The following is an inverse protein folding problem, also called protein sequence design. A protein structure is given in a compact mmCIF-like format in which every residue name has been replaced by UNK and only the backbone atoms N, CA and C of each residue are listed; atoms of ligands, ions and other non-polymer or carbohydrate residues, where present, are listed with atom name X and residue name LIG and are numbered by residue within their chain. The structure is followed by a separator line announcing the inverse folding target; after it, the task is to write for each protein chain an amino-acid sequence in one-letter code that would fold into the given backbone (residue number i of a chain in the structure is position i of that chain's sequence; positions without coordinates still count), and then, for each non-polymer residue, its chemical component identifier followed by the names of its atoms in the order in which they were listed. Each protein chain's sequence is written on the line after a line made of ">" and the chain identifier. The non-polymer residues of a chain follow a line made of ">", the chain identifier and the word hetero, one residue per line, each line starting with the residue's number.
data_IF_815984394147
#
_entry.id   IF_815984394147
#
_cell.length_a   1.000
_cell.length_b   1.000
_cell.length_c   1.000
_cell.angle_alpha   90.00
_cell.angle_beta   90.00
_cell.angle_gamma   90.00
#
_symmetry.space_group_name_H-M   'P 1'
#
loop_
_entity.id
_entity.type
_entity.pdbx_description
1 polymer ?
#
# COMPACT_ATOMS: atom_id res chain seq x y z
N UNK A 1 -54.10 23.61 -22.83
CA UNK A 1 -53.90 22.96 -21.73
C UNK A 1 -53.80 21.14 -21.20
N UNK A 2 -55.38 21.37 -21.78
CA UNK A 2 -55.63 19.79 -21.82
C UNK A 2 -54.83 18.30 -22.50
N UNK A 3 -54.61 18.63 -23.43
CA UNK A 3 -53.46 17.85 -24.42
C UNK A 3 -52.11 17.69 -23.95
N UNK A 4 -51.87 18.75 -23.27
CA UNK A 4 -49.88 18.75 -22.93
C UNK A 4 -50.24 17.82 -21.41
N UNK A 5 -51.74 17.63 -20.43
CA UNK A 5 -51.82 17.23 -19.18
C UNK A 5 -51.84 15.74 -19.64
N UNK A 6 -52.56 15.49 -20.51
CA UNK A 6 -52.92 13.82 -21.68
C UNK A 6 -51.39 13.15 -21.85
N UNK A 7 -50.67 14.09 -22.61
CA UNK A 7 -49.52 13.63 -23.47
C UNK A 7 -48.62 13.36 -21.89
N UNK A 8 -48.32 14.00 -20.92
CA UNK A 8 -47.54 13.77 -19.99
C UNK A 8 -48.02 12.46 -18.86
N UNK A 9 -49.22 11.80 -18.87
CA UNK A 9 -49.99 11.05 -18.52
C UNK A 9 -49.57 9.51 -18.99
N UNK A 10 -50.00 9.72 -20.48
CA UNK A 10 -49.39 8.37 -21.52
C UNK A 10 -47.87 8.13 -21.02
N UNK A 11 -46.85 9.28 -21.54
CA UNK A 11 -45.65 9.02 -21.43
C UNK A 11 -45.41 8.69 -19.61
N UNK A 12 -46.00 9.49 -18.41
CA UNK A 12 -45.96 8.40 -17.28
C UNK A 12 -46.16 7.48 -17.05
N UNK A 13 -47.68 7.31 -17.43
CA UNK A 13 -48.04 5.19 -17.91
C UNK A 13 -46.76 4.39 -18.58
N UNK A 14 -46.56 5.22 -19.81
CA UNK A 14 -45.92 4.44 -20.14
C UNK A 14 -44.26 3.81 -19.50
N UNK A 15 -43.66 4.83 -19.03
CA UNK A 15 -42.56 5.24 -18.26
C UNK A 15 -42.94 4.12 -17.11
N UNK A 16 -44.08 3.89 -16.12
CA UNK A 16 -44.18 3.58 -15.22
C UNK A 16 -44.34 2.09 -15.27
N UNK A 17 -44.88 1.55 -16.39
CA UNK A 17 -44.84 0.03 -16.95
C UNK A 17 -43.33 -0.53 -17.63
N UNK A 18 -42.54 0.19 -18.22
CA UNK A 18 -41.41 0.37 -18.19
C UNK A 18 -40.46 -0.30 -17.46
N UNK A 19 -40.22 1.13 -16.18
CA UNK A 19 -39.47 0.82 -15.05
C UNK A 19 -40.32 0.05 -14.10
N UNK A 20 -41.74 -0.72 -14.01
CA UNK A 20 -41.67 -1.40 -13.37
C UNK A 20 -41.51 -3.27 -13.97
N UNK A 21 -41.32 -2.90 -14.89
CA UNK A 21 -41.30 -4.23 -15.74
C UNK A 21 -39.14 -4.59 -15.57
N UNK A 22 -38.74 -3.66 -15.26
CA UNK A 22 -37.56 -3.81 -14.80
C UNK A 22 -36.73 -4.32 -13.48
N UNK A 23 -37.58 -3.80 -12.71
CA UNK A 23 -37.45 -4.13 -11.21
C UNK A 23 -38.52 -5.48 -10.61
N UNK A 24 -39.21 -6.06 -11.77
CA UNK A 24 -39.64 -7.62 -11.24
C UNK A 24 -38.87 -8.71 -10.71
N UNK A 25 -38.07 -8.90 -9.67
CA UNK A 25 -36.93 -9.76 -9.05
C UNK A 25 -37.37 -10.96 -9.57
N UNK A 26 -38.49 -11.50 -10.46
CA UNK A 26 -38.80 -12.64 -10.97
C UNK A 26 -38.92 -12.86 -11.97
N UNK A 27 -39.42 -11.78 -12.89
CA UNK A 27 -38.56 -11.90 -14.47
C UNK A 27 -36.76 -11.47 -14.66
N UNK A 28 -36.21 -12.75 -15.21
CA UNK A 28 -35.21 -13.15 -15.90
C UNK A 28 -35.32 -12.61 -17.42
N UNK A 29 -34.29 -11.69 -18.08
CA UNK A 29 -34.82 -10.98 -19.37
C UNK A 29 -33.20 -11.74 -20.05
N UNK A 30 -32.86 -12.51 -20.72
CA UNK A 30 -31.92 -12.46 -21.55
C UNK A 30 -31.88 -11.97 -23.21
N UNK A 31 -30.90 -10.96 -22.94
CA UNK A 31 -31.19 -10.02 -24.06
C UNK A 31 -30.06 -10.16 -24.96
N UNK A 32 -29.96 -9.29 -25.88
CA UNK A 32 -28.36 -9.58 -27.18
C UNK A 32 -27.24 -9.04 -26.55
N UNK A 33 -27.06 -8.75 -25.07
CA UNK A 33 -26.06 -8.15 -24.88
C UNK A 33 -25.31 -9.53 -24.08
N UNK A 34 -26.25 -10.13 -23.23
CA UNK A 34 -25.86 -11.08 -22.42
C UNK A 34 -25.22 -12.27 -23.55
N UNK A 35 -25.84 -12.74 -24.70
CA UNK A 35 -25.60 -13.54 -26.02
C UNK A 35 -24.10 -12.81 -26.44
N UNK A 36 -23.82 -11.75 -26.48
CA UNK A 36 -22.35 -10.64 -27.28
C UNK A 36 -21.75 -11.29 -26.15
N UNK A 37 -21.57 -11.21 -24.63
CA UNK A 37 -21.05 -11.62 -23.19
C UNK A 37 -20.40 -12.94 -23.47
N UNK A 38 -21.36 -14.02 -23.74
CA UNK A 38 -20.88 -15.18 -23.66
C UNK A 38 -20.77 -15.30 -25.32
N UNK A 39 -20.56 -15.10 -26.51
CA UNK A 39 -19.95 -15.18 -27.59
C UNK A 39 -18.19 -14.88 -27.05
N UNK A 40 -18.04 -13.55 -26.83
CA UNK A 40 -16.83 -13.17 -26.53
C UNK A 40 -15.99 -13.96 -25.47
N UNK A 41 -16.92 -14.51 -24.36
CA UNK A 41 -15.91 -14.76 -23.18
C UNK A 41 -15.13 -16.68 -24.05
N UNK A 42 -16.71 -16.99 -24.67
CA UNK A 42 -16.43 -18.42 -25.05
C UNK A 42 -14.73 -18.33 -26.60
N UNK A 43 -15.06 -17.26 -27.69
CA UNK A 43 -14.10 -17.18 -28.80
C UNK A 43 -12.62 -16.76 -28.11
N UNK A 44 -12.89 -15.86 -26.55
CA UNK A 44 -11.48 -15.93 -26.25
C UNK A 44 -11.00 -17.07 -25.80
N UNK A 45 -11.89 -17.57 -25.32
CA UNK A 45 -11.24 -19.23 -24.51
C UNK A 45 -11.05 -20.70 -25.47
N UNK A 46 -11.62 -20.29 -26.52
CA UNK A 46 -11.65 -21.18 -27.42
C UNK A 46 -10.88 -21.31 -28.84
N UNK A 47 -10.60 -19.81 -29.04
CA UNK A 47 -10.49 -19.45 -30.27
C UNK A 47 -11.43 -19.41 -31.52
N UNK A 48 -12.51 -19.52 -31.51
CA UNK A 48 -13.92 -19.89 -32.21
C UNK A 48 -14.60 -19.26 -31.68
N UNK A 49 -15.89 -19.14 -32.50
CA UNK A 49 -17.30 -18.83 -32.52
C UNK A 49 -17.73 -19.54 -31.85
N UNK A 50 -18.94 -19.94 -30.86
CA UNK A 50 -19.87 -20.28 -30.94
C UNK A 50 -21.08 -20.63 -31.69
N UNK A 51 -21.18 -21.93 -32.01
CA UNK A 51 -22.22 -22.83 -32.73
C UNK A 51 -23.45 -22.63 -32.09
N UNK A 52 -24.47 -23.27 -32.46
CA UNK A 52 -25.82 -22.62 -32.34
C UNK A 52 -26.26 -23.60 -31.00
N UNK A 53 -25.42 -24.55 -30.79
CA UNK A 53 -26.06 -25.66 -29.31
C UNK A 53 -24.77 -25.11 -28.24
N UNK A 54 -23.55 -25.18 -28.70
CA UNK A 54 -22.85 -24.12 -27.87
C UNK A 54 -23.00 -22.99 -27.39
N UNK A 55 -23.92 -22.17 -28.15
CA UNK A 55 -24.51 -20.68 -27.59
C UNK A 55 -25.69 -21.45 -26.61
N UNK A 56 -26.16 -22.31 -27.16
CA UNK A 56 -27.58 -22.56 -26.24
C UNK A 56 -27.14 -23.26 -24.98
N UNK A 57 -26.27 -23.74 -24.39
CA UNK A 57 -25.44 -24.19 -23.90
C UNK A 57 -24.93 -22.92 -22.72
N UNK A 58 -24.51 -21.91 -23.47
CA UNK A 58 -23.76 -20.68 -22.71
C UNK A 58 -24.93 -20.31 -22.20
N UNK A 59 -26.07 -19.93 -22.91
CA UNK A 59 -27.20 -19.15 -22.04
C UNK A 59 -27.97 -20.17 -20.90
N UNK A 60 -28.21 -21.91 -21.05
CA UNK A 60 -28.55 -22.28 -19.81
C UNK A 60 -27.58 -21.89 -18.82
N UNK A 61 -26.20 -21.90 -18.55
CA UNK A 61 -25.22 -21.92 -17.58
C UNK A 61 -25.81 -20.56 -17.17
N UNK A 62 -25.94 -19.14 -18.07
CA UNK A 62 -26.39 -18.05 -17.31
C UNK A 62 -27.57 -17.52 -17.14
N UNK A 63 -28.56 -18.53 -17.22
CA UNK A 63 -29.63 -18.66 -16.42
C UNK A 63 -29.39 -19.56 -15.28
N UNK A 64 -28.75 -20.71 -15.30
CA UNK A 64 -28.85 -21.18 -13.97
C UNK A 64 -28.23 -20.45 -12.75
N UNK A 65 -27.30 -19.62 -13.38
CA UNK A 65 -26.41 -18.91 -12.48
C UNK A 65 -27.30 -17.19 -11.86
N UNK A 66 -27.78 -16.83 -13.07
CA UNK A 66 -28.53 -15.77 -12.59
C UNK A 66 -29.80 -16.13 -11.33
N UNK A 67 -30.57 -17.45 -11.64
CA UNK A 67 -31.64 -17.89 -10.87
C UNK A 67 -30.67 -18.05 -9.04
N UNK A 68 -29.59 -18.87 -9.31
CA UNK A 68 -28.96 -19.26 -7.83
C UNK A 68 -28.57 -18.02 -7.51
N UNK A 69 -28.08 -16.63 -8.33
CA UNK A 69 -27.46 -15.27 -7.50
C UNK A 69 -29.24 -14.39 -7.28
N UNK A 70 -29.90 -15.07 -7.86
CA UNK A 70 -31.34 -13.83 -7.00
C UNK A 70 -31.62 -15.24 -6.14
N UNK A 71 -31.82 -16.25 -5.93
CA UNK A 71 -32.04 -16.89 -4.64
C UNK A 71 -31.03 -16.66 -3.66
N UNK A 72 -30.08 -16.39 -4.05
CA UNK A 72 -28.79 -16.45 -3.00
C UNK A 72 -29.33 -14.96 -2.07
N UNK A 73 -29.46 -13.81 -2.98
CA UNK A 73 -29.66 -12.77 -2.44
C UNK A 73 -31.20 -13.19 -1.66
N UNK A 74 -32.09 -13.53 -1.82
CA UNK A 74 -33.30 -13.54 -1.54
C UNK A 74 -33.24 -14.27 -0.20
N UNK A 75 -32.58 -15.55 0.00
CA UNK A 75 -32.06 -15.80 1.45
C UNK A 75 -31.28 -14.74 2.04
N UNK A 76 -30.52 -13.99 1.40
CA UNK A 76 -29.88 -12.72 2.16
C UNK A 76 -28.56 -13.73 2.70
N UNK A 77 -27.90 -14.71 1.63
CA UNK A 77 -26.70 -15.11 1.79
C UNK A 77 -25.59 -13.98 1.79
N UNK A 78 -25.61 -12.80 1.25
CA UNK A 78 -24.42 -11.88 1.09
C UNK A 78 -24.27 -11.13 2.29
N UNK A 79 -25.44 -11.28 3.07
CA UNK A 79 -25.93 -10.93 4.99
C UNK A 79 -24.33 -11.11 5.27
N UNK A 80 -23.52 -10.50 6.24
CA UNK A 80 -22.77 -10.59 7.56
C UNK A 80 -21.27 -11.27 6.97
N UNK A 81 -21.38 -11.95 5.41
CA UNK A 81 -20.89 -12.20 5.27
C UNK A 81 -19.07 -11.12 4.45
N UNK A 82 -18.05 -11.51 5.34
CA UNK A 82 -17.30 -10.66 4.92
C UNK A 82 -16.60 -10.75 3.73
N UNK A 83 -16.18 -11.75 2.86
CA UNK A 83 -15.53 -11.80 1.48
C UNK A 83 -16.39 -11.05 0.40
N UNK A 84 -18.01 -11.39 0.74
CA UNK A 84 -19.15 -10.44 -0.48
C UNK A 84 -19.05 -9.14 -0.21
N UNK A 85 -18.65 -8.98 1.61
CA UNK A 85 -18.59 -7.15 2.00
C UNK A 85 -17.69 -7.25 1.18
N UNK A 86 -16.06 -7.52 1.23
CA UNK A 86 -14.85 -7.22 0.67
C UNK A 86 -14.94 -6.88 -0.90
N UNK A 87 -15.42 -7.77 -1.48
CA UNK A 87 -15.51 -8.02 -3.14
C UNK A 87 -16.72 -6.56 -3.31
N UNK A 88 -17.85 -6.50 -2.95
CA UNK A 88 -18.25 -5.24 -3.02
C UNK A 88 -17.53 -4.19 -3.02
N UNK A 89 -17.22 -3.98 -1.86
CA UNK A 89 -16.23 -2.42 -1.76
C UNK A 89 -14.87 -2.24 -2.67
N UNK A 90 -13.95 -3.50 -2.81
CA UNK A 90 -13.18 -3.62 -4.35
C UNK A 90 -13.79 -3.19 -5.47
N UNK A 91 -15.29 -4.07 -5.57
CA UNK A 91 -15.78 -3.01 -7.32
C UNK A 91 -16.31 -1.57 -7.04
N UNK A 92 -17.21 -1.32 -5.97
CA UNK A 92 -16.80 -0.25 -5.44
C UNK A 92 -15.44 0.98 -5.96
N UNK A 93 -14.66 0.63 -5.24
CA UNK A 93 -13.00 1.16 -5.03
C UNK A 93 -12.75 1.52 -7.04
N UNK A 94 -12.90 -0.11 -7.68
CA UNK A 94 -13.01 -0.20 -8.85
C UNK A 94 -13.51 0.90 -9.93
N UNK A 95 -14.79 1.68 -9.46
CA UNK A 95 -15.34 2.65 -10.61
C UNK A 95 -14.90 3.89 -9.95
N UNK A 96 -14.87 3.63 -8.83
CA UNK A 96 -13.99 5.72 -8.27
C UNK A 96 -12.77 5.45 -9.04
N UNK A 97 -12.54 4.67 -9.12
CA UNK A 97 -11.00 4.48 -9.79
C UNK A 97 -10.81 5.42 -11.47
N UNK A 98 -11.77 3.92 -11.61
CA UNK A 98 -12.25 4.22 -13.49
C UNK A 98 -12.59 5.62 -13.49
N UNK A 99 -13.00 6.12 -12.33
CA UNK A 99 -13.66 7.76 -13.13
C UNK A 99 -12.92 9.06 -11.84
N UNK A 100 -11.68 8.48 -12.16
CA UNK A 100 -10.31 9.29 -11.35
C UNK A 100 -9.63 9.33 -12.40
N UNK A 101 -9.62 11.13 -12.67
CA UNK A 101 -8.70 11.06 -14.19
C UNK A 101 -7.44 10.92 -13.31
N UNK A 102 -5.94 10.89 -14.49
CA UNK A 102 -4.84 10.65 -13.79
C UNK A 102 -4.38 12.23 -14.16
N UNK A 103 -3.87 12.95 -13.36
CA UNK A 103 -3.05 14.07 -13.46
C UNK A 103 -2.42 13.88 -14.82
N UNK A 104 -1.84 15.28 -14.71
CA UNK A 104 -1.13 15.56 -16.78
C UNK A 104 0.53 15.95 -15.66
N UNK A 105 0.91 15.70 -16.27
CA UNK A 105 2.35 15.57 -16.17
C UNK A 105 3.06 16.80 -16.16
N UNK A 106 3.44 17.75 -15.27
CA UNK A 106 3.87 18.55 -15.68
C UNK A 106 5.23 19.05 -14.70
N UNK A 107 6.44 18.93 -15.14
CA UNK A 107 7.67 18.49 -14.74
C UNK A 107 7.64 20.03 -13.61
N UNK A 108 7.32 21.03 -13.56
CA UNK A 108 7.20 22.23 -12.82
C UNK A 108 7.00 21.94 -11.24
N UNK A 109 5.52 21.16 -11.59
CA UNK A 109 4.99 20.91 -10.02
C UNK A 109 5.05 19.27 -9.84
N UNK A 110 5.49 18.62 -10.51
CA UNK A 110 6.87 17.32 -9.93
C UNK A 110 8.44 17.14 -8.88
N UNK A 111 8.79 18.64 -9.95
CA UNK A 111 10.04 19.08 -9.33
C UNK A 111 9.88 20.09 -7.68
N UNK A 112 8.60 20.68 -7.61
CA UNK A 112 8.40 21.17 -6.26
C UNK A 112 8.03 20.67 -5.32
N UNK A 113 6.99 19.09 -5.87
CA UNK A 113 6.61 17.97 -4.88
C UNK A 113 7.62 17.40 -4.15
N UNK A 114 8.96 17.10 -5.25
CA UNK A 114 10.06 16.72 -5.12
C UNK A 114 10.77 17.08 -3.91
N UNK A 115 10.90 18.35 -4.23
CA UNK A 115 11.61 19.28 -2.82
C UNK A 115 10.76 19.55 -1.57
N UNK A 116 9.48 19.59 -1.37
CA UNK A 116 8.88 18.92 -0.43
C UNK A 116 9.22 17.93 0.31
N UNK A 117 9.37 16.91 -0.68
CA UNK A 117 9.42 15.24 0.18
C UNK A 117 11.05 15.18 0.05
N UNK A 118 11.75 15.74 -0.14
CA UNK A 118 13.35 15.50 -0.31
C UNK A 118 13.73 14.61 0.40
N UNK A 119 13.24 14.45 1.83
CA UNK A 119 14.15 13.70 2.88
C UNK A 119 13.51 12.09 2.13
N UNK A 120 12.88 12.06 1.25
CA UNK A 120 11.85 10.63 1.06
C UNK A 120 13.14 9.63 0.08
N UNK A 121 14.19 10.81 -0.68
CA UNK A 121 15.07 10.23 -1.61
C UNK A 121 16.38 10.37 -1.07
N UNK A 122 16.90 11.40 -0.37
CA UNK A 122 18.72 11.39 0.17
C UNK A 122 18.73 10.57 0.95
N UNK A 123 19.80 10.32 0.68
CA UNK A 123 20.50 8.85 1.12
C UNK A 123 21.05 9.65 2.71
N UNK A 124 20.61 8.88 3.77
CA UNK A 124 21.37 9.55 4.86
C UNK A 124 22.24 9.50 5.22
N UNK A 125 23.65 9.85 6.46
CA UNK A 125 24.76 9.65 6.85
C UNK A 125 24.67 7.96 6.78
N UNK A 126 25.38 7.25 6.62
CA UNK A 126 25.73 5.90 7.69
C UNK A 126 27.17 5.59 8.09
N UNK A 127 27.14 4.59 8.57
CA UNK A 127 28.40 4.37 9.45
C UNK A 127 28.86 2.95 9.30
N UNK A 128 29.97 2.43 9.08
CA UNK A 128 31.04 1.28 9.35
C UNK A 128 31.18 0.97 10.52
N UNK A 129 31.07 0.16 11.16
CA UNK A 129 31.60 0.06 12.67
C UNK A 129 31.81 -1.62 13.03
N UNK A 130 32.78 -1.70 13.94
CA UNK A 130 33.22 -3.53 14.00
C UNK A 130 32.43 -3.36 15.69
N UNK A 131 32.09 -4.60 16.28
CA UNK A 131 32.07 -5.10 17.89
C UNK A 131 32.45 -6.28 17.98
N UNK A 132 33.69 -6.27 18.68
CA UNK A 132 33.96 -6.78 19.87
C UNK A 132 33.41 -7.73 20.48
N UNK A 133 32.88 -8.65 20.36
CA UNK A 133 31.77 -9.67 21.23
C UNK A 133 32.66 -10.53 21.92
N UNK A 134 33.20 -10.02 23.81
CA UNK A 134 33.51 -10.40 24.20
C UNK A 134 33.16 -11.77 25.27
N UNK A 135 33.74 -12.53 25.59
CA UNK A 135 33.77 -13.89 26.05
C UNK A 135 33.33 -14.00 27.24
N UNK A 136 32.62 -14.24 28.26
CA UNK A 136 32.54 -14.37 29.78
C UNK A 136 31.81 -13.47 30.17
N UNK A 137 32.13 -12.95 31.02
CA UNK A 137 31.84 -11.82 32.35
C UNK A 137 32.15 -10.16 31.66
N UNK A 138 31.32 -9.72 31.22
CA UNK A 138 31.17 -8.17 30.17
C UNK A 138 31.12 -7.13 31.47
N UNK A 139 32.30 -6.96 32.43
CA UNK A 139 32.15 -5.67 33.24
C UNK A 139 32.44 -3.96 32.38
N UNK A 140 32.26 -3.19 32.86
CA UNK A 140 32.88 -2.07 32.94
C UNK A 140 34.75 -1.94 32.55
N UNK A 141 34.98 -2.56 33.46
CA UNK A 141 36.61 -2.75 33.61
C UNK A 141 37.00 -3.92 32.85
N UNK A 142 36.35 -4.60 32.66
CA UNK A 142 36.81 -6.05 31.59
C UNK A 142 36.83 -5.44 29.95
N UNK A 143 35.44 -4.82 30.13
CA UNK A 143 35.40 -3.77 28.65
C UNK A 143 36.85 -2.64 28.22
N UNK A 144 36.63 -1.92 29.21
CA UNK A 144 38.04 -0.96 29.35
C UNK A 144 39.68 -1.48 29.10
N UNK A 145 39.87 -2.57 29.69
CA UNK A 145 40.77 -3.56 29.82
C UNK A 145 41.17 -3.64 28.67
N UNK A 146 40.19 -4.80 28.48
CA UNK A 146 40.38 -5.47 26.81
C UNK A 146 40.25 -4.24 25.56
N UNK A 147 40.34 -3.67 25.48
CA UNK A 147 39.63 -1.66 24.39
C UNK A 147 41.22 -1.72 24.72
N UNK A 148 41.90 -1.24 25.80
CA UNK A 148 43.44 -0.36 26.07
C UNK A 148 44.34 -1.18 25.82
N UNK A 149 44.13 -2.94 25.43
CA UNK A 149 44.69 -3.80 25.39
C UNK A 149 45.08 -3.91 23.52
N UNK A 150 43.50 -3.85 22.80
CA UNK A 150 43.34 -3.68 21.49
C UNK A 150 44.28 -2.77 20.59
N UNK A 151 44.17 -1.09 21.31
CA UNK A 151 44.65 0.61 20.94
C UNK A 151 45.90 0.27 21.36
N UNK A 152 46.70 -0.37 22.19
CA UNK A 152 47.99 -0.39 22.42
C UNK A 152 48.75 -1.93 21.27
N UNK A 153 47.77 -2.65 20.61
CA UNK A 153 48.83 -3.53 19.97
C UNK A 153 49.11 -4.64 21.02
N UNK A 154 48.60 -4.63 22.17
CA UNK A 154 48.65 -5.71 22.85
C UNK A 154 47.44 -7.15 22.78
N UNK A 155 47.73 -8.43 22.53
CA UNK A 155 46.86 -9.61 22.72
C UNK A 155 46.12 -9.17 24.05
N UNK A 156 44.78 -9.24 24.01
CA UNK A 156 43.82 -9.48 25.40
C UNK A 156 43.71 -10.75 26.15
N UNK A 157 43.96 -10.68 27.01
CA UNK A 157 43.67 -11.44 27.87
C UNK A 157 42.34 -12.23 27.53
N UNK A 158 41.71 -11.49 27.48
CA UNK A 158 39.68 -12.06 27.25
C UNK A 158 39.64 -12.37 25.59
N UNK A 159 39.24 -13.52 25.15
CA UNK A 159 38.66 -13.61 24.13
C UNK A 159 37.72 -13.39 23.30
N UNK A 160 37.33 -12.76 22.42
CA UNK A 160 36.43 -11.85 21.69
C UNK A 160 36.09 -12.41 19.89
N UNK A 161 34.91 -12.31 19.66
CA UNK A 161 34.56 -12.53 18.53
C UNK A 161 34.42 -11.11 17.80
N UNK A 162 34.65 -10.87 16.06
CA UNK A 162 34.28 -9.60 15.62
C UNK A 162 33.17 -10.13 15.12
N UNK A 163 32.19 -8.86 15.36
CA UNK A 163 31.19 -8.53 14.58
C UNK A 163 31.60 -7.05 13.48
N UNK A 164 31.15 -7.17 12.09
CA UNK A 164 31.52 -6.18 11.19
C UNK A 164 29.74 -5.72 10.87
N UNK A 165 29.87 -4.43 10.79
CA UNK A 165 28.30 -3.88 10.57
C UNK A 165 28.85 -2.80 9.38
N UNK A 166 28.12 -2.83 8.30
CA UNK A 166 28.29 -2.00 7.22
C UNK A 166 26.87 -1.31 6.42
N UNK A 167 27.15 0.06 5.92
CA UNK A 167 26.14 0.86 5.84
C UNK A 167 24.82 1.04 6.51
N UNK A 168 25.41 1.19 8.15
CA UNK A 168 24.52 1.24 8.98
C UNK A 168 23.84 2.62 9.34
N UNK A 169 22.58 3.15 8.70
CA UNK A 169 21.83 4.35 9.20
C UNK A 169 21.97 4.91 10.71
N UNK A 170 21.79 6.27 10.93
CA UNK A 170 22.19 6.21 12.26
C UNK A 170 20.47 5.33 12.94
N UNK A 171 19.38 5.51 12.49
CA UNK A 171 18.34 4.65 12.97
C UNK A 171 18.32 3.46 13.51
N UNK A 172 19.45 2.37 12.55
CA UNK A 172 19.31 1.40 12.96
C UNK A 172 20.48 1.16 14.09
N UNK A 173 21.03 2.18 14.42
CA UNK A 173 22.00 2.14 15.47
C UNK A 173 21.31 2.39 16.92
N UNK A 174 20.19 3.35 16.53
CA UNK A 174 19.31 3.71 17.96
C UNK A 174 18.70 2.60 18.06
N UNK A 175 18.25 1.82 17.40
CA UNK A 175 16.97 0.92 17.49
C UNK A 175 18.17 -0.37 18.05
N UNK A 176 19.01 -0.50 18.02
CA UNK A 176 19.79 -1.65 17.89
C UNK A 176 20.22 -1.09 19.25
N UNK A 177 21.14 0.41 19.93
CA UNK A 177 21.87 0.47 21.19
C UNK A 177 21.34 1.29 21.56
N UNK A 178 20.57 2.32 21.32
CA UNK A 178 20.25 3.21 22.07
C UNK A 178 20.61 4.75 21.29
N UNK A 179 19.99 5.78 21.68
CA UNK A 179 20.39 7.15 21.27
C UNK A 179 21.54 7.64 21.73
N UNK A 180 21.88 7.46 23.21
CA UNK A 180 23.00 7.99 23.44
C UNK A 180 24.36 7.20 23.00
N UNK A 181 24.19 6.12 22.61
CA UNK A 181 24.62 5.13 22.30
C UNK A 181 25.27 5.75 20.56
N UNK A 182 24.50 5.43 20.05
CA UNK A 182 24.68 5.88 18.75
C UNK A 182 25.42 7.19 18.71
N UNK A 183 24.85 8.33 19.35
CA UNK A 183 25.87 9.49 19.55
C UNK A 183 27.24 9.70 19.69
N UNK A 184 27.44 8.72 20.66
CA UNK A 184 29.01 8.62 20.64
C UNK A 184 29.96 7.74 20.26
N UNK A 185 29.40 6.62 19.51
CA UNK A 185 29.80 6.22 18.36
C UNK A 185 30.17 7.10 17.02
N UNK A 186 28.91 7.36 16.82
CA UNK A 186 29.03 8.14 14.96
C UNK A 186 29.81 9.48 15.74
N UNK A 187 30.12 10.01 16.80
CA UNK A 187 30.88 11.19 16.94
C UNK A 187 32.61 10.46 17.23
N UNK A 188 32.76 8.95 17.13
CA UNK A 188 33.95 8.37 17.66
C UNK A 188 35.08 8.49 16.40
N UNK A 189 36.16 9.05 16.33
CA UNK A 189 36.96 8.67 15.55
C UNK A 189 37.25 7.57 14.87
N UNK A 190 37.74 7.46 13.71
CA UNK A 190 37.82 6.07 12.89
C UNK A 190 38.90 5.38 13.57
N UNK A 191 39.14 4.42 13.58
CA UNK A 191 39.70 3.27 13.89
C UNK A 191 40.58 2.67 14.99
N UNK A 192 39.92 3.68 16.24
CA UNK A 192 40.30 3.74 17.59
C UNK A 192 38.88 2.98 17.77
N UNK A 193 39.30 1.79 19.15
CA UNK A 193 38.57 0.62 20.23
C UNK A 193 37.58 1.67 21.27
N UNK A 194 36.71 1.67 21.47
CA UNK A 194 35.96 2.32 22.60
C UNK A 194 35.55 1.47 23.31
N UNK A 195 35.24 1.70 25.05
CA UNK A 195 34.15 1.26 25.32
C UNK A 195 32.81 1.79 25.63
N UNK A 196 31.82 1.36 25.05
CA UNK A 196 30.21 2.39 24.82
C UNK A 196 29.81 1.56 25.66
N UNK A 197 28.77 2.19 26.55
CA UNK A 197 27.78 1.92 27.12
C UNK A 197 26.18 1.64 26.29
N UNK A 198 25.41 -0.01 26.52
CA UNK A 198 24.42 0.17 26.13
C UNK A 198 23.33 0.31 26.69
N UNK A 199 22.15 -0.12 26.73
CA UNK A 199 20.88 -0.85 27.76
C UNK A 199 21.47 -2.16 28.24
N UNK A 200 22.09 -2.81 27.59
CA UNK A 200 22.11 -4.44 27.65
C UNK A 200 23.73 -4.39 28.53
N UNK A 201 24.35 -3.61 28.67
CA UNK A 201 26.01 -3.47 29.17
C UNK A 201 26.71 -3.01 28.25
N UNK A 202 28.15 -2.99 28.55
CA UNK A 202 29.25 -2.47 27.97
C UNK A 202 29.27 -3.22 26.94
N UNK A 203 29.99 -2.21 25.79
CA UNK A 203 30.54 -3.10 24.65
C UNK A 203 31.58 -2.45 23.80
N UNK A 204 32.91 -3.28 23.11
CA UNK A 204 34.00 -2.49 22.36
C UNK A 204 33.72 -2.30 20.95
N UNK A 205 33.32 -0.97 20.86
CA UNK A 205 33.33 -0.70 19.63
C UNK A 205 33.93 -0.10 18.90
N UNK A 206 34.22 0.04 17.39
CA UNK A 206 35.36 1.24 16.78
C UNK A 206 34.78 1.55 15.16
N UNK A 207 34.62 2.38 14.96
CA UNK A 207 34.05 3.28 14.36
C UNK A 207 35.13 3.08 13.14
N UNK A 208 34.95 2.49 11.81
CA UNK A 208 35.63 2.39 10.83
C UNK A 208 35.38 3.34 9.89
N UNK A 209 33.98 4.03 9.56
CA UNK A 209 34.35 4.96 8.22
C UNK A 209 32.75 5.91 8.47
N UNK A 210 32.42 7.02 8.26
CA UNK A 210 31.42 7.53 7.98
C UNK A 210 31.18 7.55 6.47
N UNK A 211 29.98 6.97 6.12
CA UNK A 211 29.73 7.43 4.59
C UNK A 211 28.74 8.22 4.52
N UNK A 212 29.51 9.48 4.34
CA UNK A 212 28.39 10.99 3.71
C UNK A 212 27.21 10.88 3.48
N UNK A 213 25.99 12.32 3.63
CA UNK A 213 24.81 11.54 3.50
C UNK A 213 24.88 12.31 1.98
N UNK A 214 24.21 11.65 0.84
CA UNK A 214 24.02 11.92 -0.49
C UNK A 214 22.47 12.76 -0.85
N UNK A 215 22.74 14.04 -1.25
CA UNK A 215 21.36 14.22 -1.43
C UNK A 215 20.76 13.96 -2.71
N UNK A 216 19.70 13.50 -2.96
CA UNK A 216 18.86 13.09 -4.04
C UNK A 216 19.31 14.04 -5.05
N UNK A 217 19.55 12.89 -6.78
CA UNK A 217 19.41 13.94 -7.92
C UNK A 217 18.13 13.52 -8.52
N UNK A 218 17.19 14.78 -8.98
CA UNK A 218 15.84 15.22 -9.38
C UNK A 218 15.67 14.35 -10.79
N UNK A 219 17.04 14.21 -11.41
CA UNK A 219 17.26 14.25 -12.64
C UNK A 219 17.46 12.58 -12.85
N UNK A 220 18.21 12.29 -12.11
CA UNK A 220 18.09 10.67 -11.59
C UNK A 220 16.87 9.78 -11.82
N UNK A 221 16.39 10.17 -10.70
CA UNK A 221 14.92 9.98 -9.95
C UNK A 221 13.38 10.67 -10.40
N UNK A 222 13.82 11.21 -11.83
CA UNK A 222 12.56 11.69 -12.55
C UNK A 222 11.28 10.69 -12.40
N UNK A 223 11.75 9.14 -12.99
CA UNK A 223 10.89 8.63 -13.14
C UNK A 223 10.15 8.39 -11.80
N UNK A 224 11.27 8.01 -10.80
CA UNK A 224 10.25 7.26 -9.61
C UNK A 224 9.51 8.36 -9.36
N UNK A 225 10.20 10.05 -8.76
CA UNK A 225 9.29 10.95 -8.29
C UNK A 225 8.57 11.22 -9.23
N UNK A 226 8.03 10.84 -10.58
CA UNK A 226 6.70 11.18 -11.36
C UNK A 226 5.91 9.84 -11.05
N UNK A 227 6.32 8.76 -10.54
CA UNK A 227 5.33 7.85 -10.14
C UNK A 227 4.75 7.79 -8.53
N UNK A 228 5.57 8.19 -8.06
CA UNK A 228 5.42 8.84 -6.57
C UNK A 228 4.64 9.51 -6.47
N UNK A 229 4.97 10.87 -7.26
CA UNK A 229 3.93 12.19 -7.24
C UNK A 229 2.35 11.61 -7.86
N UNK A 230 2.46 10.93 -8.68
CA UNK A 230 0.81 10.23 -9.62
C UNK A 230 0.64 9.80 -8.29
N UNK A 231 1.15 8.71 -7.81
CA UNK A 231 0.23 7.54 -7.00
C UNK A 231 -0.62 8.27 -5.67
N UNK A 232 0.88 9.66 -4.92
CA UNK A 232 0.12 10.29 -4.35
C UNK A 232 -0.65 11.36 -4.55
N UNK A 233 -1.14 11.59 -5.57
CA UNK A 233 -2.46 12.53 -6.32
C UNK A 233 -3.07 11.23 -6.54
N UNK A 234 -3.17 10.59 -7.16
CA UNK A 234 -4.30 9.61 -7.37
C UNK A 234 -4.75 8.91 -5.92
N UNK A 235 -4.34 8.73 -5.03
CA UNK A 235 -4.25 8.81 -3.58
C UNK A 235 -5.71 9.80 -3.13
N UNK A 236 -5.24 10.85 -3.03
CA UNK A 236 -5.34 11.90 -2.34
C UNK A 236 -7.47 11.97 -3.38
N UNK A 237 -7.57 11.97 -4.57
CA UNK A 237 -8.25 12.06 -5.83
C UNK A 237 -9.17 11.27 -5.14
N UNK A 238 -9.05 9.61 -4.89
CA UNK A 238 -9.81 8.43 -4.47
C UNK A 238 -10.04 9.13 -3.17
N UNK A 239 -9.61 9.70 -2.36
CA UNK A 239 -9.76 9.86 -0.74
C UNK A 239 -10.82 10.77 -0.39
N UNK A 240 -10.76 11.72 -1.52
CA UNK A 240 -11.67 13.15 -1.76
C UNK A 240 -13.01 12.46 -2.21
N UNK A 241 -12.77 11.38 -3.43
CA UNK A 241 -14.08 11.05 -3.92
C UNK A 241 -15.23 9.85 -3.01
N UNK A 242 -14.17 9.08 -2.18
CA UNK A 242 -15.00 8.21 -0.97
C UNK A 242 -15.59 9.67 0.27
N UNK A 243 -14.67 10.49 0.56
CA UNK A 243 -15.42 11.30 1.28
C UNK A 243 -16.95 12.32 0.57
N UNK A 244 -16.56 12.51 -0.58
CA UNK A 244 -17.74 13.15 -0.79
C UNK A 244 -18.93 11.98 -1.04
N UNK A 245 -18.79 10.80 -1.59
CA UNK A 245 -19.73 10.07 -1.24
C UNK A 245 -20.42 9.34 0.12
N UNK A 246 -19.54 9.51 1.41
CA UNK A 246 -19.28 9.58 2.75
C UNK A 246 -20.54 10.47 3.21
N UNK A 247 -21.03 11.64 2.10
CA UNK A 247 -21.53 12.77 2.61
C UNK A 247 -23.46 12.56 2.64
N UNK A 248 -23.47 11.41 2.09
CA UNK A 248 -25.08 10.62 2.05
C UNK A 248 -25.34 9.72 3.06
N UNK A 249 -23.97 9.96 4.09
CA UNK A 249 -24.32 9.02 5.30
C UNK A 249 -24.70 9.65 6.75
N UNK A 250 -25.04 9.35 7.41
CA UNK A 250 -25.16 9.95 8.81
C UNK A 250 -24.26 9.22 9.57
N UNK A 251 -23.24 9.66 10.01
CA UNK A 251 -22.24 8.82 10.37
C UNK A 251 -21.63 9.47 11.71
N UNK A 252 -22.14 8.16 13.01
CA UNK A 252 -22.50 8.25 14.38
C UNK A 252 -21.15 7.46 14.93
N UNK A 253 -19.87 8.49 15.80
CA UNK A 253 -19.05 7.51 16.01
C UNK A 253 -19.11 7.61 17.42
N UNK A 254 -19.23 6.64 18.85
CA UNK A 254 -19.31 6.69 20.12
C UNK A 254 -20.72 7.28 20.24
N UNK A 255 -21.56 7.35 19.40
CA UNK A 255 -22.64 7.52 20.04
C UNK A 255 -23.03 9.24 19.39
N UNK A 256 -21.88 9.35 18.76
CA UNK A 256 -21.51 11.46 18.85
C UNK A 256 -21.77 11.47 17.29
N UNK A 257 -23.11 12.02 16.76
CA UNK A 257 -23.07 12.52 15.05
C UNK A 257 -22.07 13.25 14.89
N UNK A 258 -21.50 13.02 13.78
CA UNK A 258 -20.42 14.05 13.20
C UNK A 258 -21.05 14.70 11.70
#
# INVERSE_FOLDING_TARGET
>A
MFHFILIGAVLFGVDSLIAGQADDPNLIVLDSAVDAEAQQVFEAARGHKPDADELRALRQVWLDNEVLYREGLALGLDKGDKSIRERVIFKTLSMVDSNTKRPAYDDKVVREWFEKNRSRYDIPQRFNFQEAVISGEVSEATVRSFVSALNAGITPEVQAGLRVFTDRPHANIVASYGEEFATVLESSPAGEWRALQTKSGWRAMRMEAVVPAEAADYERLRGVVTQDWTDTVMSEQRSAAVAALAKKYTIVIDGVKQ
#
